data_IF_489129097806
#
_entry.id   IF_489129097806
#
_cell.length_a   1.000
_cell.length_b   1.000
_cell.length_c   1.000
_cell.angle_alpha   90.00
_cell.angle_beta   90.00
_cell.angle_gamma   90.00
#
_symmetry.space_group_name_H-M   'P 1'
#
loop_
_entity.id
_entity.type
_entity.pdbx_description
1 polymer ?
#
# COMPACT_ATOMS: atom_id res chain seq x y z
N UNK A 1 -8.12 -24.85 -11.58
CA UNK A 1 -6.65 -25.14 -11.17
C UNK A 1 -7.16 -26.55 -10.18
N UNK A 2 -6.29 -27.40 -10.43
CA UNK A 2 -5.93 -28.72 -9.63
C UNK A 2 -4.98 -28.76 -8.33
N UNK A 3 -5.51 -29.56 -6.95
CA UNK A 3 -4.39 -29.85 -6.25
C UNK A 3 -3.25 -29.75 -6.39
N UNK A 4 -2.95 -30.64 -7.48
CA UNK A 4 -1.53 -30.92 -7.85
C UNK A 4 -0.56 -29.96 -8.46
N UNK A 5 -1.71 -28.73 -9.49
CA UNK A 5 -1.17 -27.74 -10.11
C UNK A 5 -0.18 -26.58 -8.97
N UNK A 6 -0.49 -27.13 -7.58
CA UNK A 6 0.14 -26.03 -6.44
C UNK A 6 1.05 -26.73 -5.72
N UNK A 7 0.62 -27.91 -5.38
CA UNK A 7 1.06 -29.16 -4.64
C UNK A 7 1.83 -30.21 -5.89
N UNK A 8 2.95 -29.79 -6.26
CA UNK A 8 3.34 -30.69 -7.20
C UNK A 8 4.54 -31.73 -6.48
N UNK A 9 4.92 -31.60 -5.43
CA UNK A 9 5.18 -32.61 -4.60
C UNK A 9 4.42 -34.04 -4.78
N UNK A 10 3.05 -33.72 -4.36
CA UNK A 10 1.90 -35.20 -4.68
C UNK A 10 1.90 -35.53 -5.58
N UNK A 11 2.00 -37.11 -5.91
CA UNK A 11 1.91 -36.99 -7.05
C UNK A 11 1.22 -38.88 -6.94
N UNK A 12 0.50 -38.89 -5.52
CA UNK A 12 -0.39 -40.27 -5.70
C UNK A 12 -0.65 -40.44 -4.37
N UNK A 13 -1.92 -41.59 -4.08
CA UNK A 13 -2.36 -41.97 -2.67
C UNK A 13 -1.59 -42.95 -1.85
N UNK A 14 -1.35 -43.35 -0.74
CA UNK A 14 -1.51 -41.73 0.55
C UNK A 14 -0.01 -40.70 0.13
N UNK A 15 -0.70 -39.88 0.28
CA UNK A 15 0.39 -38.77 0.27
C UNK A 15 0.94 -38.22 1.21
N UNK A 16 1.89 -37.30 0.95
CA UNK A 16 2.68 -37.19 2.56
C UNK A 16 1.32 -36.58 3.21
N UNK A 17 2.27 -36.87 5.23
CA UNK A 17 1.68 -36.23 5.88
C UNK A 17 1.70 -34.30 5.78
N UNK A 18 2.63 -34.22 5.31
CA UNK A 18 3.53 -32.87 5.45
C UNK A 18 3.74 -32.32 3.89
N UNK A 19 3.11 -32.33 3.00
CA UNK A 19 3.44 -31.49 1.74
C UNK A 19 4.48 -30.67 1.61
N UNK A 20 4.82 -30.19 0.30
CA UNK A 20 5.79 -29.25 0.83
C UNK A 20 5.19 -27.60 0.59
N UNK A 21 5.71 -26.94 1.06
CA UNK A 21 5.60 -25.61 0.23
C UNK A 21 5.30 -25.13 -0.49
N UNK A 22 4.21 -24.70 -0.65
CA UNK A 22 3.33 -24.19 -2.39
C UNK A 22 4.79 -22.84 -2.47
N UNK A 23 5.16 -23.19 -4.10
CA UNK A 23 5.69 -21.97 -4.60
C UNK A 23 4.76 -20.97 -5.63
N UNK A 24 4.15 -20.28 -5.29
CA UNK A 24 3.23 -19.03 -5.61
C UNK A 24 4.14 -18.40 -6.74
N UNK A 25 4.92 -18.19 -6.78
CA UNK A 25 6.19 -18.01 -8.08
C UNK A 25 6.51 -18.57 -9.46
N UNK A 26 6.04 -19.88 -9.14
CA UNK A 26 5.99 -20.97 -9.95
C UNK A 26 4.88 -20.37 -11.03
N UNK A 27 4.03 -19.28 -10.95
CA UNK A 27 3.11 -18.61 -11.92
C UNK A 27 3.27 -17.31 -11.61
N UNK A 28 3.13 -16.39 -10.22
CA UNK A 28 3.36 -15.15 -9.93
C UNK A 28 4.87 -15.04 -10.02
N UNK A 29 5.96 -15.32 -11.03
CA UNK A 29 7.24 -14.93 -11.25
C UNK A 29 7.45 -13.06 -10.80
N UNK A 30 7.00 -12.46 -11.48
CA UNK A 30 6.68 -10.85 -11.82
C UNK A 30 6.76 -10.52 -10.47
N UNK A 31 5.11 -10.64 -9.73
CA UNK A 31 5.20 -10.32 -7.94
C UNK A 31 6.27 -10.82 -7.70
N UNK A 32 6.68 -11.60 -7.14
CA UNK A 32 7.72 -12.28 -6.36
C UNK A 32 9.28 -11.21 -6.32
N UNK A 33 9.42 -10.78 -7.92
CA UNK A 33 10.58 -10.21 -8.25
C UNK A 33 10.52 -8.76 -8.16
N UNK A 34 9.16 -8.38 -7.61
CA UNK A 34 8.61 -7.34 -7.23
C UNK A 34 8.72 -6.78 -5.90
N UNK A 35 8.32 -8.26 -5.35
CA UNK A 35 8.57 -8.35 -3.52
C UNK A 35 9.78 -8.14 -3.06
N UNK A 36 11.00 -9.12 -3.58
CA UNK A 36 12.33 -8.89 -3.70
C UNK A 36 12.72 -7.70 -3.75
N UNK A 37 12.67 -6.78 -4.28
CA UNK A 37 13.05 -5.64 -4.66
C UNK A 37 12.25 -4.28 -3.57
N UNK A 38 11.23 -5.00 -2.41
CA UNK A 38 10.34 -4.19 -1.80
C UNK A 38 10.78 -3.87 -0.23
N UNK A 39 10.08 -3.02 0.51
CA UNK A 39 10.70 -3.23 1.44
C UNK A 39 9.86 -4.13 2.68
N UNK A 40 9.70 -4.80 2.01
CA UNK A 40 8.88 -6.14 2.45
C UNK A 40 9.92 -7.11 2.15
N UNK A 41 10.43 -7.18 1.40
CA UNK A 41 11.79 -8.28 0.80
C UNK A 41 12.48 -9.33 1.83
N UNK A 42 12.63 -8.83 2.73
CA UNK A 42 13.69 -9.34 4.28
C UNK A 42 12.39 -10.33 4.81
N UNK A 43 11.22 -10.42 5.09
CA UNK A 43 10.35 -10.91 5.38
C UNK A 43 10.34 -11.92 5.63
N UNK A 44 11.20 -13.09 5.70
CA UNK A 44 10.94 -14.65 6.22
C UNK A 44 9.44 -14.78 6.47
N UNK A 45 8.54 -14.33 6.98
CA UNK A 45 7.65 -14.40 8.04
C UNK A 45 5.95 -13.87 7.28
N UNK A 46 6.61 -13.22 6.77
CA UNK A 46 5.48 -12.59 5.26
C UNK A 46 5.01 -13.34 3.78
N UNK A 47 5.07 -14.50 3.90
CA UNK A 47 4.48 -15.34 2.73
C UNK A 47 3.53 -14.28 1.74
N UNK A 48 3.07 -14.94 0.55
CA UNK A 48 2.25 -14.26 -0.47
C UNK A 48 0.74 -13.97 0.50
N UNK A 49 0.59 -14.88 1.33
CA UNK A 49 -0.59 -15.16 1.91
C UNK A 49 -0.82 -14.13 3.19
N UNK A 50 0.14 -13.81 3.83
CA UNK A 50 0.06 -12.95 5.11
C UNK A 50 -0.56 -11.30 4.12
N UNK A 51 -0.58 -10.89 2.91
CA UNK A 51 -1.41 -10.12 2.22
C UNK A 51 -2.56 -10.61 1.67
N UNK A 52 -2.73 -11.71 1.22
CA UNK A 52 -3.49 -12.39 0.03
C UNK A 52 -4.88 -13.12 0.79
N UNK A 53 -4.38 -13.91 2.42
CA UNK A 53 -5.07 -14.99 2.84
C UNK A 53 -4.99 -16.07 2.21
N UNK A 54 -5.91 -16.65 3.22
CA UNK A 54 -5.90 -18.46 2.96
C UNK A 54 -5.86 -18.90 1.65
N UNK A 55 -4.40 -19.38 1.41
CA UNK A 55 -3.95 -20.29 -0.20
C UNK A 55 -5.39 -20.52 -0.87
N UNK A 56 -6.26 -21.54 0.23
CA UNK A 56 -7.43 -22.52 -0.42
C UNK A 56 -8.89 -21.62 -0.62
N UNK A 57 -8.68 -20.19 -0.15
CA UNK A 57 -9.72 -19.25 -0.30
C UNK A 57 -9.06 -18.09 -1.05
N UNK A 58 -8.78 -17.84 -1.38
CA UNK A 58 -7.74 -16.88 -2.36
C UNK A 58 -8.89 -16.34 -3.22
N UNK A 59 -9.47 -15.16 -3.24
CA UNK A 59 -10.37 -14.36 -4.34
C UNK A 59 -9.65 -13.67 -5.26
N UNK A 60 -10.03 -13.35 -6.41
CA UNK A 60 -9.64 -12.30 -6.71
C UNK A 60 -9.57 -10.32 -6.29
N UNK A 61 -9.19 -9.89 -6.34
CA UNK A 61 -9.11 -8.67 -6.16
C UNK A 61 -10.44 -7.70 -6.06
N UNK A 62 -11.07 -8.52 -7.08
CA UNK A 62 -12.83 -7.30 -7.74
C UNK A 62 -13.47 -8.45 -6.60
N UNK A 63 -13.21 -9.48 -6.03
CA UNK A 63 -14.01 -9.81 -5.00
C UNK A 63 -14.44 -9.39 -3.73
N UNK A 64 -15.42 -9.31 -3.27
CA UNK A 64 -15.47 -8.15 -2.09
C UNK A 64 -14.86 -9.39 -0.37
N UNK A 65 -14.71 -10.61 -1.14
CA UNK A 65 -14.37 -11.40 0.23
C UNK A 65 -12.55 -11.50 -0.12
N UNK A 66 -11.99 -10.91 -0.86
CA UNK A 66 -10.61 -10.82 -1.13
C UNK A 66 -9.67 -9.84 0.04
N UNK A 67 -8.83 -10.50 0.60
CA UNK A 67 -8.26 -9.40 1.56
C UNK A 67 -7.35 -8.34 0.95
N UNK A 68 -7.25 -8.38 -0.49
CA UNK A 68 -6.89 -7.15 -0.92
C UNK A 68 -7.92 -6.59 -2.19
N UNK A 69 -8.98 -6.76 -1.65
CA UNK A 69 -10.47 -5.81 -2.55
C UNK A 69 -10.35 -4.64 -2.02
N UNK A 70 -10.43 -2.92 -2.30
CA UNK A 70 -9.91 -1.94 -2.40
C UNK A 70 -11.03 -1.66 -0.66
N UNK A 71 -12.02 -2.27 -0.63
CA UNK A 71 -12.16 -1.89 1.16
C UNK A 71 -11.53 -2.42 1.76
N UNK A 72 -10.82 -3.74 1.62
CA UNK A 72 -10.09 -4.25 2.73
C UNK A 72 -8.70 -4.39 2.72
N UNK A 73 -8.18 -3.80 1.83
CA UNK A 73 -6.96 -3.12 2.19
C UNK A 73 -5.98 -2.38 2.78
N UNK A 74 -6.81 -1.24 3.45
CA UNK A 74 -6.55 -0.74 4.80
C UNK A 74 -6.71 -1.74 6.05
N UNK A 75 -7.01 -2.69 5.81
CA UNK A 75 -7.30 -3.53 7.32
C UNK A 75 -6.24 -4.63 7.35
N UNK A 76 -5.78 -5.08 5.67
CA UNK A 76 -4.84 -6.07 5.57
C UNK A 76 -3.52 -5.47 5.92
N UNK A 77 -3.30 -4.19 5.58
CA UNK A 77 -2.03 -3.49 5.73
C UNK A 77 -1.76 -3.19 7.27
N UNK A 78 -2.86 -2.98 7.89
CA UNK A 78 -3.56 -2.21 8.97
C UNK A 78 -3.27 -3.58 10.86
N UNK A 79 -3.08 -5.31 10.05
CA UNK A 79 -2.78 -5.85 11.06
C UNK A 79 -0.91 -5.81 11.00
N UNK A 80 0.07 -5.16 10.40
CA UNK A 80 1.03 -5.18 11.09
C UNK A 80 1.00 -3.87 11.50
N UNK A 81 0.68 -2.43 10.52
CA UNK A 81 1.09 -1.11 10.76
C UNK A 81 -0.02 -0.32 11.49
N UNK A 82 -1.01 -1.13 11.97
CA UNK A 82 -1.83 -0.55 13.11
C UNK A 82 -1.64 -1.44 14.39
N UNK A 83 -0.58 -2.02 14.73
CA UNK A 83 0.11 -2.87 15.58
C UNK A 83 1.11 -1.75 16.19
N UNK A 84 0.95 -1.50 17.55
CA UNK A 84 1.87 -0.94 18.44
C UNK A 84 3.19 -1.46 18.40
N UNK A 85 3.26 -2.83 18.39
CA UNK A 85 4.80 -3.33 18.53
C UNK A 85 5.77 -3.49 17.43
N UNK A 86 4.89 -3.73 16.23
CA UNK A 86 5.67 -3.46 14.57
C UNK A 86 5.89 -1.57 14.44
N UNK A 87 4.77 -1.05 14.53
CA UNK A 87 4.59 0.53 14.83
C UNK A 87 6.50 1.08 15.33
N UNK A 88 6.50 0.69 16.53
CA UNK A 88 7.50 1.18 17.33
C UNK A 88 8.75 0.66 16.84
N UNK A 89 8.60 -0.78 16.76
CA UNK A 89 9.95 -1.32 16.08
C UNK A 89 10.62 -0.69 14.51
N UNK A 90 9.88 -0.04 13.48
CA UNK A 90 9.72 0.49 12.86
C UNK A 90 9.80 1.81 12.42
N UNK A 91 9.09 2.49 13.80
CA UNK A 91 8.97 4.00 13.60
C UNK A 91 7.90 4.17 12.90
N UNK A 92 7.35 3.45 12.55
CA UNK A 92 5.47 3.65 11.78
C UNK A 92 4.04 3.91 12.81
N UNK A 93 4.32 3.91 13.66
CA UNK A 93 3.36 4.49 15.10
C UNK A 93 2.11 4.95 14.50
N UNK A 94 0.98 4.23 14.42
CA UNK A 94 -0.24 4.65 14.13
C UNK A 94 -0.66 4.80 12.74
N UNK A 95 0.09 4.17 12.03
CA UNK A 95 -0.09 4.56 10.71
C UNK A 95 -1.87 4.32 10.09
N UNK A 96 -2.35 2.90 10.54
CA UNK A 96 -3.58 2.68 9.97
C UNK A 96 -4.68 3.00 10.56
N UNK A 97 -4.55 4.19 12.03
CA UNK A 97 -5.51 4.59 12.57
C UNK A 97 -5.28 5.92 11.93
N UNK A 98 -4.38 7.02 11.85
CA UNK A 98 -3.91 7.95 10.69
C UNK A 98 -4.90 8.19 9.83
N UNK A 99 -5.16 6.79 8.88
CA UNK A 99 -5.06 6.78 7.78
C UNK A 99 -7.08 6.48 7.69
N UNK A 100 -7.35 5.97 8.72
CA UNK A 100 -8.80 5.42 9.28
C UNK A 100 -9.42 7.24 9.14
N UNK A 101 -8.83 7.59 10.26
CA UNK A 101 -9.13 9.36 10.24
C UNK A 101 -9.30 10.52 9.40
N UNK A 102 -8.83 10.10 7.87
CA UNK A 102 -8.62 11.06 7.11
C UNK A 102 -9.78 10.36 6.40
N UNK A 103 -10.01 11.76 5.41
CA UNK A 103 -11.12 12.39 4.02
C UNK A 103 -10.64 10.87 3.24
N UNK A 104 -9.59 10.23 2.92
CA UNK A 104 -10.06 9.33 2.25
C UNK A 104 -9.92 7.97 3.03
N UNK A 105 -10.15 7.87 3.77
CA UNK A 105 -10.68 6.74 5.13
C UNK A 105 -11.83 6.74 5.21
N UNK A 106 -12.60 7.81 5.85
CA UNK A 106 -13.64 8.21 5.23
C UNK A 106 -14.34 7.93 4.45
N UNK A 107 -14.47 8.45 3.33
CA UNK A 107 -14.70 8.06 1.89
C UNK A 107 -14.47 6.65 1.74
N UNK A 108 -13.65 6.00 1.47
CA UNK A 108 -13.76 4.69 1.58
C UNK A 108 -14.44 3.72 2.36
N UNK A 109 -14.43 3.84 3.50
CA UNK A 109 -15.25 2.77 4.49
C UNK A 109 -16.31 3.23 5.01
N UNK A 110 -17.08 4.76 5.40
CA UNK A 110 -17.86 5.00 5.43
C UNK A 110 -19.41 5.44 4.30
N UNK A 111 -18.70 6.16 3.11
CA UNK A 111 -19.36 6.05 2.42
C UNK A 111 -19.18 5.01 0.98
N UNK A 112 -18.75 4.14 1.37
CA UNK A 112 -18.00 3.08 -0.01
C UNK A 112 -17.63 3.31 -1.21
N UNK A 113 -16.60 4.28 -0.86
CA UNK A 113 -16.58 4.89 -2.65
C UNK A 113 -15.14 4.25 -2.71
N UNK A 114 -15.30 3.36 -3.44
CA UNK A 114 -13.92 2.03 -4.12
C UNK A 114 -12.73 3.03 -4.82
N UNK A 115 -12.70 3.77 -5.41
CA UNK A 115 -12.15 5.01 -6.19
C UNK A 115 -11.31 5.92 -5.22
N UNK A 116 -11.60 6.33 -3.58
CA UNK A 116 -11.08 6.51 -3.03
C UNK A 116 -9.76 5.75 -2.75
N UNK A 117 -8.76 7.25 -2.69
CA UNK A 117 -7.01 6.40 -2.26
C UNK A 117 -7.28 5.51 -1.04
N UNK A 118 -5.87 4.33 -1.30
CA UNK A 118 -6.26 3.47 -0.14
C UNK A 118 -4.71 3.14 0.07
N UNK A 119 -4.11 2.69 0.61
CA UNK A 119 -2.54 2.05 1.21
C UNK A 119 -2.23 2.11 -0.35
N UNK A 120 -2.63 1.00 -0.83
CA UNK A 120 -1.69 1.02 -2.80
C UNK A 120 -2.05 2.04 -3.54
N UNK A 121 -2.71 2.97 -3.35
CA UNK A 121 -2.68 4.14 -4.26
C UNK A 121 -1.79 4.86 -4.26
N UNK A 122 -1.45 4.94 -3.07
CA UNK A 122 0.05 5.78 -2.44
C UNK A 122 1.25 5.02 -2.60
N UNK A 123 1.97 3.70 -1.97
CA UNK A 123 2.70 2.89 -1.80
C UNK A 123 2.36 1.98 -3.02
N UNK A 124 1.60 1.69 -4.06
CA UNK A 124 1.51 0.42 -4.46
C UNK A 124 1.35 -0.68 -3.83
N UNK A 125 1.45 -2.26 -4.37
CA UNK A 125 1.22 -3.22 -4.14
C UNK A 125 2.52 -3.95 -3.51
N UNK A 126 3.51 -4.80 -4.41
CA UNK A 126 4.40 -5.93 -4.52
C UNK A 126 5.71 -5.10 -3.91
N UNK A 127 5.97 -4.01 -4.90
CA UNK A 127 7.17 -3.04 -4.49
C UNK A 127 6.99 -2.13 -4.28
N UNK A 128 6.58 -2.22 -2.98
CA UNK A 128 6.43 -1.15 -2.20
C UNK A 128 8.02 -0.88 -1.65
N UNK A 129 8.26 0.40 -1.99
CA UNK A 129 9.95 0.95 -1.71
C UNK A 129 9.70 1.91 -0.52
N UNK A 130 10.98 2.28 -0.25
CA UNK A 130 11.42 3.27 0.80
C UNK A 130 10.83 4.72 0.86
N UNK A 131 9.92 5.52 1.04
CA UNK A 131 10.25 7.16 0.61
C UNK A 131 11.12 7.68 0.58
N UNK A 132 12.34 7.04 1.33
CA UNK A 132 13.79 7.53 0.49
C UNK A 132 14.51 7.39 -0.76
N UNK A 133 13.74 6.08 -1.45
CA UNK A 133 14.40 5.59 -2.63
C UNK A 133 13.57 6.32 -4.07
N UNK A 134 14.50 7.01 -4.60
CA UNK A 134 13.82 8.13 -5.45
C UNK A 134 12.95 7.29 -6.51
N UNK A 135 12.91 6.18 -6.69
CA UNK A 135 11.41 5.37 -7.59
C UNK A 135 10.70 5.41 -6.96
N UNK A 136 10.41 5.29 -5.43
CA UNK A 136 9.29 5.07 -4.78
C UNK A 136 8.09 6.39 -5.12
N UNK A 137 6.70 5.28 -5.00
CA UNK A 137 5.71 6.83 -5.71
C UNK A 137 5.75 7.60 -4.75
N UNK A 138 6.46 7.59 -3.02
CA UNK A 138 6.22 8.61 -2.10
C UNK A 138 7.56 8.86 -1.52
N UNK A 139 8.18 9.02 -2.95
CA UNK A 139 9.61 9.89 -2.50
C UNK A 139 9.34 11.57 -2.49
N UNK A 140 9.68 12.41 -2.11
CA UNK A 140 9.25 13.33 -1.93
C UNK A 140 9.12 14.03 -3.34
N UNK A 141 9.56 14.20 -4.62
CA UNK A 141 9.60 14.68 -5.42
C UNK A 141 8.71 13.85 -6.46
N UNK A 142 8.37 12.86 -6.30
CA UNK A 142 7.31 12.03 -6.82
C UNK A 142 5.70 12.44 -6.53
N UNK A 143 5.69 12.89 -4.75
CA UNK A 143 4.88 12.94 -4.12
C UNK A 143 3.36 14.08 -5.16
N UNK A 144 3.83 15.09 -5.63
CA UNK A 144 2.54 15.79 -6.61
C UNK A 144 1.95 14.79 -7.50
N UNK A 145 3.13 14.27 -8.77
CA UNK A 145 2.37 13.36 -9.13
C UNK A 145 1.86 11.72 -9.07
N UNK A 146 1.72 11.63 -7.31
CA UNK A 146 0.88 10.88 -6.95
C UNK A 146 -0.30 11.57 -6.43
N UNK A 147 0.26 12.01 -5.70
CA UNK A 147 -1.75 12.98 -5.70
C UNK A 147 -2.22 13.07 -6.79
N UNK A 148 -1.98 13.73 -7.71
CA UNK A 148 -1.94 14.33 -9.08
C UNK A 148 -2.68 13.15 -10.28
N UNK A 149 -2.24 11.84 -9.62
CA UNK A 149 -3.01 10.78 -10.61
C UNK A 149 -4.51 10.96 -10.32
N UNK A 150 -5.25 11.35 -9.22
CA UNK A 150 -6.92 11.45 -8.72
C UNK A 150 -7.38 12.88 -8.77
N UNK A 151 -6.11 14.14 -8.17
CA UNK A 151 -5.60 15.86 -8.09
C UNK A 151 -5.15 16.48 -9.33
N UNK A 152 -5.89 16.02 -10.39
CA UNK A 152 -4.96 16.49 -11.53
C UNK A 152 -4.84 18.15 -11.86
N UNK A 153 -6.26 18.43 -11.46
CA UNK A 153 -6.11 20.04 -11.64
C UNK A 153 -5.63 20.10 -10.43
N UNK A 154 -5.33 20.78 -8.96
CA UNK A 154 -4.60 20.69 -8.03
C UNK A 154 -3.58 20.80 -8.29
N UNK A 155 -2.81 19.31 -9.17
CA UNK A 155 -1.79 18.66 -9.27
C UNK A 155 -1.05 20.15 -10.57
N UNK A 156 -2.19 20.68 -11.23
CA UNK A 156 -1.56 21.09 -12.45
C UNK A 156 -1.17 23.27 -11.87
N UNK A 157 -2.25 23.62 -10.87
CA UNK A 157 -1.83 24.52 -10.04
C UNK A 157 -0.52 24.61 -9.38
N UNK A 158 -0.30 23.82 -8.61
CA UNK A 158 0.72 23.70 -7.92
C UNK A 158 1.72 23.50 -8.52
N UNK A 159 1.95 22.52 -9.90
CA UNK A 159 3.31 22.68 -10.91
C UNK A 159 3.21 23.75 -11.42
N UNK A 160 2.53 24.62 -11.95
CA UNK A 160 2.55 26.37 -11.68
C UNK A 160 3.01 27.28 -11.45
N UNK A 161 2.50 26.82 -9.55
CA UNK A 161 3.07 27.81 -8.89
C UNK A 161 5.34 27.51 -8.24
N UNK A 162 4.89 28.75 -7.25
CA UNK A 162 6.69 28.58 -6.91
C UNK A 162 6.93 27.35 -6.16
N UNK A 163 6.27 26.75 -5.37
CA UNK A 163 6.59 25.48 -4.95
C UNK A 163 7.17 24.38 -5.91
N UNK A 164 6.07 23.92 -7.19
CA UNK A 164 6.03 22.93 -8.02
C UNK A 164 7.37 22.96 -8.95
N UNK A 165 7.42 24.52 -9.40
CA UNK A 165 8.83 25.02 -10.08
C UNK A 165 10.18 24.78 -9.33
N UNK A 166 9.81 24.65 -7.81
CA UNK A 166 11.60 24.76 -7.16
C UNK A 166 11.31 23.32 -7.02
N UNK A 167 9.90 22.38 -6.66
CA UNK A 167 10.51 20.65 -6.92
C UNK A 167 10.86 20.18 -8.45
N UNK A 168 9.95 20.99 -9.16
CA UNK A 168 11.03 20.66 -10.74
C UNK A 168 12.27 20.56 -11.08
N UNK A 169 12.66 21.89 -10.15
CA UNK A 169 14.29 22.29 -10.56
C UNK A 169 15.06 21.21 -9.35
N UNK A 170 14.93 20.42 -8.66
CA UNK A 170 15.32 19.65 -7.38
C UNK A 170 15.73 20.39 -6.31
N UNK A 171 15.12 21.50 -6.20
CA UNK A 171 15.15 21.84 -4.77
C UNK A 171 14.37 21.11 -3.76
N UNK A 172 14.59 20.28 -2.64
CA UNK A 172 14.27 19.44 -2.07
C UNK A 172 13.68 19.73 -0.70
N UNK A 173 14.14 20.86 -0.65
CA UNK A 173 13.88 21.89 0.64
C UNK A 173 11.86 22.26 0.07
N UNK A 174 11.75 22.66 -1.28
CA UNK A 174 10.52 22.44 -1.47
C UNK A 174 9.35 22.38 -1.09
N UNK A 175 8.37 22.76 -0.48
CA UNK A 175 7.07 22.21 0.33
C UNK A 175 6.36 20.61 -0.54
N UNK A 176 6.03 20.23 -0.76
CA UNK A 176 5.17 19.55 -1.50
C UNK A 176 4.06 18.86 -0.92
N UNK A 177 2.85 18.54 -1.40
CA UNK A 177 1.37 18.41 -0.95
C UNK A 177 1.42 17.91 0.43
N UNK A 178 2.06 16.70 0.72
CA UNK A 178 2.31 16.03 2.41
C UNK A 178 3.10 17.31 3.39
N UNK A 179 3.64 18.02 2.79
CA UNK A 179 4.15 19.29 3.79
C UNK A 179 3.20 19.89 4.46
N UNK A 180 2.21 20.45 3.72
CA UNK A 180 1.22 21.07 4.53
C UNK A 180 -0.41 20.72 4.20
N UNK A 181 -0.71 18.99 4.10
CA UNK A 181 -1.89 17.85 3.66
C UNK A 181 -1.86 16.69 5.05
N UNK A 182 -0.33 16.31 5.52
CA UNK A 182 0.49 15.34 5.72
C UNK A 182 0.10 14.48 5.36
N UNK A 183 0.52 12.83 5.51
CA UNK A 183 0.83 11.96 4.58
C UNK A 183 -0.43 11.00 4.60
N UNK A 184 -0.39 11.16 6.19
CA UNK A 184 -1.52 9.43 6.67
C UNK A 184 -2.99 9.89 7.07
N UNK A 185 -2.97 11.44 7.84
CA UNK A 185 -4.43 11.68 8.41
C UNK A 185 -3.95 12.62 7.65
N UNK A 186 -5.06 13.16 6.63
CA UNK A 186 -5.49 13.97 5.18
C UNK A 186 -6.34 14.60 5.63
N UNK A 187 -6.88 16.07 6.44
CA UNK A 187 -8.21 16.41 6.80
C UNK A 187 -8.62 16.91 6.04
N UNK A 188 -9.75 17.26 5.56
CA UNK A 188 -10.19 18.31 4.94
C UNK A 188 -9.97 19.59 4.90
N UNK A 189 -10.04 20.64 4.74
CA UNK A 189 -9.83 21.75 4.89
C UNK A 189 -10.16 22.81 5.76
N UNK A 190 -11.96 22.57 5.64
CA UNK A 190 -12.86 23.04 6.11
C UNK A 190 -12.37 22.83 7.70
N UNK A 191 -11.44 21.16 7.74
CA UNK A 191 -11.56 21.31 9.60
C UNK A 191 -10.60 22.19 10.41
N UNK A 192 -10.95 22.23 11.67
CA UNK A 192 -10.00 23.24 12.62
C UNK A 192 -8.67 22.79 12.62
N UNK A 193 -8.70 21.32 12.79
CA UNK A 193 -7.08 20.82 12.72
C UNK A 193 -6.32 20.40 11.51
N UNK A 194 -6.67 21.07 10.64
CA UNK A 194 -5.94 21.43 9.14
C UNK A 194 -5.60 22.63 9.21
N UNK A 195 -6.19 23.69 9.87
CA UNK A 195 -5.38 25.01 10.30
C UNK A 195 -4.35 25.04 11.16
N UNK A 196 -4.28 24.19 11.56
CA UNK A 196 -3.36 24.21 13.16
C UNK A 196 -1.76 23.54 12.39
N UNK A 197 -2.39 22.62 11.75
CA UNK A 197 -0.79 22.09 10.88
C UNK A 197 -0.01 23.46 9.75
#
# INVERSE_FOLDING_TARGET
FKCNDCHTDIKGYPHPEKPAKVNCATCHSDQEAKLKSSVHADSKDHPCTSCHGDPHAIFPKSDVRSAVYPLNVPSTCGKCHGNDGMGQKHGLASVYPKYVDSIHGFALNKEGLLVAANCQSCHGSHGILSHKDPRSPTYKANIPNTCGACHAKINMEYMDGAHGKAVAAGKMKAPVCTDCHTAHQILQPTESEFRMQ
#
